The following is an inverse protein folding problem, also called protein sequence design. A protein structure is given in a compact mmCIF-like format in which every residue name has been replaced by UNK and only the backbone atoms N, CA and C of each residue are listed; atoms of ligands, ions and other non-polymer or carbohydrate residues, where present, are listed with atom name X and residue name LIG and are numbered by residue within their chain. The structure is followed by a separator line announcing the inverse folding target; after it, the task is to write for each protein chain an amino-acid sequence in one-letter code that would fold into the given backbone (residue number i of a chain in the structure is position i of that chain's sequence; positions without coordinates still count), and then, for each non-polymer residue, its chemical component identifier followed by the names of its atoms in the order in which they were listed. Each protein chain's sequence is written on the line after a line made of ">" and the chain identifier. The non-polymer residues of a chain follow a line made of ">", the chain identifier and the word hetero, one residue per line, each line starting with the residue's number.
data_IF_226630483295
#
_entry.id   IF_226630483295
#
_cell.length_a   1.000
_cell.length_b   1.000
_cell.length_c   1.000
_cell.angle_alpha   90.00
_cell.angle_beta   90.00
_cell.angle_gamma   90.00
#
_symmetry.space_group_name_H-M   'P 1'
#
loop_
_entity.id
_entity.type
_entity.pdbx_description
1 polymer ?
#
# COMPACT_ATOMS: atom_id res chain seq x y z
N UNK A 1 8.98 -5.37 9.05
CA UNK A 1 7.68 -4.93 8.31
C UNK A 1 6.50 -6.15 9.17
N UNK A 2 5.33 -4.75 9.05
CA UNK A 2 3.94 -5.50 10.04
C UNK A 2 2.99 -5.25 8.75
N UNK A 3 2.37 -6.17 8.21
CA UNK A 3 1.34 -6.61 6.91
C UNK A 3 0.17 -6.96 8.08
N UNK A 4 -1.37 -6.21 8.22
CA UNK A 4 -2.29 -6.77 8.80
C UNK A 4 -3.41 -6.36 8.04
N UNK A 5 -4.65 -7.18 7.97
CA UNK A 5 -5.84 -7.37 7.04
C UNK A 5 -6.46 -6.89 8.61
N UNK A 6 -7.44 -5.90 8.71
CA UNK A 6 -8.62 -5.99 9.52
C UNK A 6 -9.60 -5.42 8.91
N UNK A 7 -10.54 -6.18 8.96
CA UNK A 7 -12.32 -5.15 8.38
C UNK A 7 -12.47 -4.66 6.79
N UNK A 8 -11.29 -5.44 6.27
CA UNK A 8 -10.83 -4.63 4.70
C UNK A 8 -10.13 -3.67 4.71
N UNK A 9 -9.46 -3.09 5.77
CA UNK A 9 -8.44 -2.24 5.69
C UNK A 9 -6.96 -3.41 5.88
N UNK A 10 -6.63 -2.94 4.54
CA UNK A 10 -4.93 -3.64 5.11
C UNK A 10 -3.77 -2.68 5.24
N UNK A 11 -3.25 -2.88 6.91
CA UNK A 11 -2.24 -1.59 6.80
C UNK A 11 -0.65 -2.26 6.54
N UNK A 12 0.13 -1.67 5.65
CA UNK A 12 1.55 -2.03 5.65
C UNK A 12 2.37 -0.96 6.68
N UNK A 13 2.87 -1.51 7.72
CA UNK A 13 3.55 -0.22 8.64
C UNK A 13 5.18 -0.94 8.20
N UNK A 14 6.04 0.16 8.53
CA UNK A 14 7.61 0.21 8.99
C UNK A 14 7.87 0.14 7.01
N UNK A 15 7.96 -1.05 6.49
CA UNK A 15 8.95 -1.52 5.08
C UNK A 15 7.99 -2.25 4.47
N UNK A 16 8.15 -2.14 3.19
CA UNK A 16 8.03 -2.84 1.58
C UNK A 16 8.77 -2.77 0.64
N UNK A 17 9.85 -3.83 1.10
CA UNK A 17 11.06 -4.27 0.49
C UNK A 17 11.18 -5.62 -0.27
N UNK A 18 11.95 -5.87 -1.08
CA UNK A 18 12.03 -6.83 -2.15
C UNK A 18 12.16 -8.64 -0.89
N UNK A 19 12.70 -7.90 0.39
CA UNK A 19 12.49 -9.04 1.08
C UNK A 19 11.25 -9.50 1.73
N UNK A 20 10.12 -8.42 1.60
CA UNK A 20 8.69 -8.38 2.21
C UNK A 20 7.76 -8.63 0.98
N UNK A 21 8.46 -8.56 -0.16
CA UNK A 21 6.79 -8.54 -1.09
C UNK A 21 6.13 -9.97 -1.53
N UNK A 22 6.97 -10.90 -1.17
CA UNK A 22 6.18 -11.97 -1.20
C UNK A 22 5.36 -12.69 -0.18
N UNK A 23 5.79 -12.61 0.92
CA UNK A 23 4.38 -12.39 1.71
C UNK A 23 3.29 -11.51 1.89
N UNK A 24 3.74 -10.18 1.69
CA UNK A 24 2.54 -9.38 1.06
C UNK A 24 1.91 -9.34 -0.02
N UNK A 25 2.65 -10.17 -0.91
CA UNK A 25 1.74 -10.76 -2.36
C UNK A 25 0.62 -11.63 -1.97
N UNK A 26 1.28 -12.55 -1.31
CA UNK A 26 0.46 -13.59 -1.33
C UNK A 26 -0.73 -13.68 0.11
N UNK A 27 -0.63 -12.71 0.97
CA UNK A 27 -1.48 -12.29 1.93
C UNK A 27 -2.57 -11.11 0.80
N UNK A 28 -2.55 -10.17 0.06
CA UNK A 28 -3.22 -9.68 -0.96
C UNK A 28 -3.71 -10.59 -1.65
N UNK A 29 -3.07 -11.65 -2.31
CA UNK A 29 -3.95 -12.38 -3.39
C UNK A 29 -4.87 -13.47 -2.29
N UNK A 30 -4.45 -13.60 -1.35
CA UNK A 30 -5.68 -14.74 -0.57
C UNK A 30 -6.61 -14.19 -0.08
N UNK A 31 -6.98 -12.20 -0.20
CA UNK A 31 -8.16 -11.64 0.57
C UNK A 31 -8.05 -10.94 -0.26
N UNK A 32 -7.86 -10.87 -1.76
CA UNK A 32 -8.00 -9.41 -2.80
C UNK A 32 -9.45 -9.13 -2.62
N UNK A 33 -10.41 -10.15 -2.15
CA UNK A 33 -12.28 -9.81 -2.18
C UNK A 33 -12.79 -8.97 -1.01
N UNK A 34 -12.01 -8.84 0.08
CA UNK A 34 -12.14 -8.47 0.93
C UNK A 34 -11.50 -7.58 1.51
N UNK A 35 -10.22 -7.01 1.18
CA UNK A 35 -9.47 -5.55 1.00
C UNK A 35 -10.27 -5.09 0.36
N UNK A 36 -10.90 -3.57 1.19
CA UNK A 36 -11.19 -2.18 0.55
C UNK A 36 -10.12 -1.08 0.55
N UNK A 37 -9.20 -0.74 1.56
CA UNK A 37 -8.66 -0.02 1.77
C UNK A 37 -7.36 -0.63 2.27
N UNK A 38 -6.25 0.21 1.23
CA UNK A 38 -4.25 0.12 2.17
C UNK A 38 -4.25 1.27 2.92
N UNK A 39 -3.79 1.31 3.82
CA UNK A 39 -3.27 2.14 5.23
C UNK A 39 -1.67 2.01 4.59
N UNK A 40 -1.48 2.83 4.18
CA UNK A 40 -0.09 3.74 4.31
C UNK A 40 1.01 4.45 5.25
N UNK A 41 -0.03 5.10 6.22
CA UNK A 41 0.67 5.81 7.01
C UNK A 41 1.71 5.30 7.87
N UNK A 42 1.64 4.14 8.56
CA UNK A 42 2.69 3.58 9.03
C UNK A 42 3.96 3.42 8.15
N UNK A 43 4.30 3.38 6.63
CA UNK A 43 5.31 3.21 5.64
C UNK A 43 6.19 3.99 5.92
N UNK A 44 7.80 3.63 6.20
CA UNK A 44 8.34 4.25 6.32
C UNK A 44 9.39 4.28 5.33
N UNK A 45 9.67 3.09 5.02
CA UNK A 45 10.23 1.99 3.75
C UNK A 45 9.75 1.52 2.56
N UNK A 46 9.99 1.89 1.24
CA UNK A 46 9.46 1.44 0.06
C UNK A 46 10.47 1.28 -0.80
N UNK A 47 10.83 0.37 -2.25
CA UNK A 47 11.68 -0.26 -2.66
C UNK A 47 10.72 -0.45 -4.20
N UNK A 48 11.38 -0.68 -4.84
CA UNK A 48 10.48 -0.82 -6.19
C UNK A 48 10.11 -2.10 -6.19
N UNK A 49 10.44 -2.76 -5.84
CA UNK A 49 9.68 -4.37 -5.42
C UNK A 49 8.04 -3.92 -4.53
N UNK A 50 8.23 -3.67 -3.89
CA UNK A 50 7.16 -2.57 -2.65
C UNK A 50 6.59 -2.43 -3.81
N UNK A 51 6.59 -1.02 -4.55
CA UNK A 51 6.19 -0.50 -5.40
C UNK A 51 5.28 -0.93 -6.28
N UNK A 52 6.04 -2.39 -6.73
CA UNK A 52 5.28 -3.20 -8.07
C UNK A 52 4.23 -3.86 -7.34
N UNK A 53 4.11 -4.54 -5.92
CA UNK A 53 3.14 -5.11 -5.24
C UNK A 53 2.23 -3.73 -5.23
N UNK A 54 2.25 -2.78 -4.92
CA UNK A 54 0.80 -1.65 -4.62
C UNK A 54 0.33 -1.68 -5.71
N UNK A 55 1.07 -1.22 -7.32
CA UNK A 55 0.69 -1.16 -8.57
C UNK A 55 0.05 -2.23 -9.13
N UNK A 56 0.55 -3.77 -8.63
CA UNK A 56 -0.41 -5.01 -8.96
C UNK A 56 -1.75 -4.94 -8.41
N UNK A 57 -1.74 -4.53 -7.02
CA UNK A 57 -2.97 -4.49 -6.74
C UNK A 57 -3.49 -3.80 -6.79
N UNK A 58 -3.56 -2.25 -6.89
CA UNK A 58 -4.18 -1.25 -8.08
C UNK A 58 -4.87 -1.71 -9.49
N UNK A 59 -3.88 -2.81 -10.08
CA UNK A 59 -4.34 -2.94 -11.32
C UNK A 59 -5.54 -4.30 -11.52
N UNK A 60 -5.50 -4.82 -9.89
CA UNK A 60 -6.35 -6.30 -9.80
C UNK A 60 -7.92 -5.68 -9.33
N UNK A 61 -7.70 -4.48 -8.33
CA UNK A 61 -8.89 -4.20 -7.43
C UNK A 61 -8.94 -2.57 -8.17
N UNK A 62 -9.59 -2.20 -8.28
CA UNK A 62 -9.73 -1.05 -9.27
C UNK A 62 -10.59 0.27 -8.28
N UNK A 63 -10.78 -0.56 -7.09
CA UNK A 63 -12.29 0.17 -6.20
C UNK A 63 -11.72 0.07 -5.22
N UNK A 64 -10.30 -0.11 -4.87
CA UNK A 64 -9.61 0.21 -3.56
C UNK A 64 -9.15 1.57 -3.02
N UNK A 65 -9.51 1.92 -2.51
CA UNK A 65 -9.18 3.39 -1.53
C UNK A 65 -7.42 3.54 -0.75
N UNK A 66 -6.29 4.08 -0.83
CA UNK A 66 -5.36 4.22 -0.70
C UNK A 66 -5.07 5.85 0.50
N UNK A 67 -4.86 5.11 1.67
CA UNK A 67 -4.72 6.19 2.73
C UNK A 67 -2.92 6.19 2.76
N UNK A 68 -2.20 7.04 1.87
CA UNK A 68 -1.30 7.67 2.07
C UNK A 68 -0.26 8.28 3.19
N UNK A 69 0.98 7.84 3.14
CA UNK A 69 1.40 8.73 4.72
C UNK A 69 1.38 10.14 4.63
N UNK A 70 1.24 11.28 4.89
CA UNK A 70 1.15 12.68 5.35
C UNK A 70 2.79 12.86 4.52
N UNK A 71 2.32 13.64 3.40
CA UNK A 71 3.71 13.89 2.40
C UNK A 71 4.19 15.00 3.44
N UNK A 72 4.67 14.99 4.33
CA UNK A 72 5.33 15.88 4.93
C UNK A 72 6.73 16.35 4.49
N UNK A 73 6.63 17.25 3.03
CA UNK A 73 7.84 17.69 2.69
C UNK A 73 8.77 16.96 1.32
N UNK A 74 8.16 16.01 0.91
CA UNK A 74 8.56 15.67 -0.22
C UNK A 74 8.02 15.74 -1.76
N UNK A 75 8.62 16.73 -2.08
CA UNK A 75 7.95 16.98 -3.17
C UNK A 75 7.65 16.29 -4.16
N UNK A 76 7.72 15.05 -4.78
CA UNK A 76 7.71 14.02 -5.46
C UNK A 76 6.48 13.70 -5.02
N UNK A 77 5.82 13.55 -4.46
CA UNK A 77 4.36 13.48 -3.58
C UNK A 77 3.49 14.44 -3.59
N UNK A 78 3.75 16.07 -4.60
CA UNK A 78 3.16 16.75 -3.96
C UNK A 78 1.83 17.13 -5.61
N UNK A 79 1.86 15.73 -6.76
CA UNK A 79 1.52 16.01 -7.86
C UNK A 79 0.10 15.24 -7.61
N UNK A 80 -0.45 15.29 -6.64
CA UNK A 80 -1.70 14.60 -5.92
C UNK A 80 -2.65 15.29 -4.88
N UNK A 81 -2.14 16.67 -4.40
CA UNK A 81 -2.80 17.45 -3.40
C UNK A 81 -4.28 18.54 -4.30
N UNK A 82 -4.29 18.60 -5.63
CA UNK A 82 -4.01 20.13 -6.08
C UNK A 82 -5.41 19.41 -7.32
N UNK A 83 -6.60 19.12 -7.17
CA UNK A 83 -8.12 18.89 -7.65
C UNK A 83 -8.83 19.01 -6.55
N UNK A 84 -9.10 19.96 -6.15
CA UNK A 84 -10.64 20.54 -4.89
C UNK A 84 -11.44 21.14 -5.64
#
# INVERSE_FOLDING_TARGET
>A
MNIELRDGNLAINESLTIEDVKDAWNLILKNLSEIKTVDLNGLKDLDLAGMQVLLMLVHLKQDIKFIMPPTQGDPRFVLYSSNN
#
